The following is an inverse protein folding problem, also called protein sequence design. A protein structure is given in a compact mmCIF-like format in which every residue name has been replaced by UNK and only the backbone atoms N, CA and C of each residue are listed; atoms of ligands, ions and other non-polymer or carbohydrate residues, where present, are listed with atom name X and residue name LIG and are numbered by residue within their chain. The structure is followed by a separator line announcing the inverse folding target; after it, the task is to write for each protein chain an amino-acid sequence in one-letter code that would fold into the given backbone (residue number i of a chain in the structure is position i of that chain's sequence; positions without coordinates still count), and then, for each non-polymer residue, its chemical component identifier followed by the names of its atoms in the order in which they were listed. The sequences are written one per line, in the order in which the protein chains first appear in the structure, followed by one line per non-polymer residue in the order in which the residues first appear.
data_IF_876286283304
#
_entry.id   IF_876286283304
#
_cell.length_a   1.000
_cell.length_b   1.000
_cell.length_c   1.000
_cell.angle_alpha   90.00
_cell.angle_beta   90.00
_cell.angle_gamma   90.00
#
_symmetry.space_group_name_H-M   'P 1'
#
loop_
_entity.id
_entity.type
_entity.pdbx_description
1 polymer ?
#
# COMPACT_ATOMS: atom_id res chain seq x y z
N UNK A 1 6.46 -39.54 62.06
CA UNK A 1 6.20 -38.04 60.93
C UNK A 1 6.86 -38.16 59.87
N UNK A 2 7.45 -39.13 59.32
CA UNK A 2 8.26 -38.74 58.35
C UNK A 2 7.59 -39.57 57.10
N UNK A 3 6.81 -40.56 56.87
CA UNK A 3 6.14 -41.32 55.65
C UNK A 3 5.24 -39.85 54.87
N UNK A 4 4.43 -39.16 55.05
CA UNK A 4 3.76 -37.93 54.80
C UNK A 4 4.16 -37.20 53.66
N UNK A 5 5.60 -36.84 54.12
CA UNK A 5 6.53 -35.94 53.34
C UNK A 5 6.94 -36.87 52.04
N UNK A 6 7.46 -37.91 52.09
CA UNK A 6 8.11 -38.48 50.76
C UNK A 6 6.68 -38.89 49.94
N UNK A 7 5.36 -38.97 50.16
CA UNK A 7 4.46 -39.20 49.34
C UNK A 7 3.96 -38.03 48.57
N UNK A 8 4.22 -36.96 49.17
CA UNK A 8 4.07 -36.14 48.90
C UNK A 8 5.54 -34.82 47.54
N UNK A 9 5.96 -35.69 47.92
CA UNK A 9 7.61 -35.44 46.95
C UNK A 9 7.24 -36.39 45.50
N UNK A 10 6.76 -37.50 45.45
CA UNK A 10 6.39 -38.24 44.86
C UNK A 10 5.23 -37.99 44.30
N UNK A 11 3.63 -37.20 44.43
CA UNK A 11 3.09 -37.26 44.41
C UNK A 11 3.58 -35.91 42.77
N UNK A 12 4.47 -34.70 43.88
CA UNK A 12 4.93 -33.64 42.85
C UNK A 12 5.58 -34.16 41.67
N UNK A 13 6.53 -35.11 41.82
CA UNK A 13 7.07 -35.41 40.82
C UNK A 13 6.59 -36.45 39.79
N UNK A 14 5.76 -37.30 39.97
CA UNK A 14 4.14 -37.88 39.00
C UNK A 14 3.66 -36.95 38.16
N UNK A 15 3.34 -35.72 39.29
CA UNK A 15 2.16 -34.66 38.34
C UNK A 15 3.29 -33.54 37.72
N UNK A 16 4.44 -33.66 38.22
CA UNK A 16 5.26 -32.82 37.14
C UNK A 16 5.45 -33.37 36.27
N UNK A 17 6.00 -34.40 36.06
CA UNK A 17 6.54 -35.37 34.54
C UNK A 17 5.66 -35.59 33.87
N UNK A 18 3.71 -35.75 34.50
CA UNK A 18 3.08 -35.67 33.65
C UNK A 18 2.90 -34.33 32.77
N UNK A 19 2.97 -33.43 33.62
CA UNK A 19 2.52 -32.13 32.53
C UNK A 19 3.61 -31.88 31.83
N UNK A 20 5.49 -32.68 31.75
CA UNK A 20 6.03 -32.51 31.10
C UNK A 20 5.69 -33.53 30.10
N UNK A 21 5.08 -34.42 29.94
CA UNK A 21 4.98 -35.45 28.88
C UNK A 21 3.47 -35.03 28.11
N UNK A 22 2.74 -34.24 28.65
CA UNK A 22 1.73 -33.73 28.09
C UNK A 22 1.79 -32.15 27.06
N UNK A 23 2.87 -31.69 27.97
CA UNK A 23 3.74 -30.03 26.83
C UNK A 23 4.43 -30.58 25.71
N UNK A 24 5.42 -31.69 26.37
CA UNK A 24 5.76 -32.56 25.02
C UNK A 24 4.88 -33.26 23.70
N UNK A 25 4.31 -33.93 24.35
CA UNK A 25 3.23 -34.43 23.68
C UNK A 25 2.10 -33.13 22.31
N UNK A 26 1.87 -32.01 22.93
CA UNK A 26 1.28 -30.99 22.68
C UNK A 26 2.32 -30.68 21.16
N UNK A 27 3.49 -30.14 21.45
CA UNK A 27 4.60 -29.53 21.27
C UNK A 27 5.11 -30.47 20.07
N UNK A 28 4.46 -32.18 20.30
CA UNK A 28 5.21 -32.60 19.20
C UNK A 28 3.85 -32.86 18.03
N UNK A 29 2.68 -32.81 18.50
CA UNK A 29 1.36 -32.64 17.88
C UNK A 29 1.21 -31.24 16.93
N UNK A 30 1.47 -30.03 17.45
CA UNK A 30 1.83 -28.59 16.70
C UNK A 30 2.99 -28.97 15.82
N UNK A 31 4.31 -29.54 15.83
CA UNK A 31 5.22 -29.73 14.97
C UNK A 31 4.97 -30.15 13.86
N UNK A 32 4.69 -31.49 14.15
CA UNK A 32 3.86 -32.66 13.08
C UNK A 32 3.09 -31.48 12.26
N UNK A 33 1.89 -30.34 12.81
CA UNK A 33 0.62 -30.53 11.93
C UNK A 33 0.80 -28.91 11.07
N UNK A 34 2.64 -28.43 12.24
CA UNK A 34 2.55 -27.02 11.49
C UNK A 34 3.58 -27.50 9.48
N UNK A 35 4.78 -29.01 10.05
CA UNK A 35 5.07 -29.63 9.26
C UNK A 35 4.61 -30.24 8.35
N UNK A 36 3.52 -30.36 8.31
CA UNK A 36 2.03 -31.34 6.94
C UNK A 36 1.81 -29.74 6.36
N UNK A 37 0.91 -28.86 7.33
CA UNK A 37 0.60 -27.74 6.34
C UNK A 37 1.66 -26.68 5.68
N UNK A 38 2.68 -26.67 6.24
CA UNK A 38 3.87 -25.85 4.91
C UNK A 38 4.21 -27.12 4.07
N UNK A 39 4.21 -28.36 4.08
CA UNK A 39 4.28 -29.31 2.43
C UNK A 39 2.91 -28.96 2.38
N UNK A 40 1.98 -29.36 2.41
CA UNK A 40 0.53 -28.63 1.76
C UNK A 40 1.01 -27.74 1.19
N UNK A 41 1.33 -26.15 1.65
CA UNK A 41 1.44 -24.91 0.53
C UNK A 41 2.43 -24.76 -0.16
N UNK A 42 3.78 -25.99 -0.30
CA UNK A 42 4.33 -26.19 -0.84
C UNK A 42 4.18 -26.75 -1.96
N UNK A 43 3.34 -27.78 -2.29
CA UNK A 43 2.25 -28.62 -2.87
C UNK A 43 1.50 -27.52 -3.62
N UNK A 44 0.73 -27.35 -2.86
CA UNK A 44 -0.08 -25.96 -3.38
C UNK A 44 0.48 -25.18 -4.41
N UNK A 45 1.43 -24.69 -4.20
CA UNK A 45 2.16 -23.37 -5.12
C UNK A 45 2.41 -24.14 -6.14
N UNK A 46 3.40 -24.97 -6.43
CA UNK A 46 3.58 -26.13 -7.09
C UNK A 46 2.33 -26.08 -8.51
N UNK A 47 1.59 -26.48 -7.49
CA UNK A 47 0.32 -26.96 -8.51
C UNK A 47 -0.91 -26.15 -8.90
N UNK A 48 -0.72 -24.87 -8.47
CA UNK A 48 -1.12 -23.57 -8.77
C UNK A 48 -0.42 -22.93 -10.12
N UNK A 49 0.95 -23.12 -10.13
CA UNK A 49 1.75 -22.56 -11.06
C UNK A 49 1.74 -23.27 -12.15
N UNK A 50 1.07 -24.91 -12.47
CA UNK A 50 1.05 -25.53 -13.62
C UNK A 50 -0.62 -25.57 -14.14
N UNK A 51 -1.41 -24.28 -13.31
CA UNK A 51 -2.57 -24.45 -14.39
C UNK A 51 -2.61 -22.98 -15.21
N UNK A 52 -3.35 -23.03 -16.19
CA UNK A 52 -3.67 -21.80 -17.23
C UNK A 52 -4.47 -21.21 -16.50
N UNK A 53 -4.19 -19.58 -16.38
CA UNK A 53 -5.50 -18.56 -15.87
C UNK A 53 -5.58 -17.48 -17.24
N UNK A 54 -6.55 -17.80 -17.98
CA UNK A 54 -6.91 -16.87 -18.58
C UNK A 54 -7.70 -15.77 -17.86
N UNK A 55 -7.46 -14.70 -18.90
CA UNK A 55 -7.51 -13.28 -18.43
C UNK A 55 -9.41 -13.37 -18.45
N UNK A 56 -10.59 -12.86 -17.79
CA UNK A 56 -11.67 -12.89 -17.68
C UNK A 56 -12.14 -11.80 -18.75
N UNK A 57 -11.83 -10.65 -18.33
CA UNK A 57 -11.84 -9.52 -19.39
C UNK A 57 -10.53 -8.71 -19.72
N UNK A 58 -10.58 -9.13 -21.34
CA UNK A 58 -9.29 -8.61 -22.02
C UNK A 58 -9.28 -7.08 -22.20
N UNK A 59 -10.28 -6.21 -21.78
CA UNK A 59 -10.39 -5.22 -22.58
C UNK A 59 -10.49 -4.44 -20.81
N UNK A 60 -10.20 -5.04 -19.58
CA UNK A 60 -10.18 -4.10 -19.03
C UNK A 60 -9.35 -2.93 -19.03
N UNK A 61 -9.65 -1.67 -18.16
CA UNK A 61 -8.82 -0.50 -18.40
C UNK A 61 -8.29 -0.33 -16.94
N UNK A 62 -8.62 -1.19 -16.31
CA UNK A 62 -7.93 -0.57 -14.78
C UNK A 62 -8.68 0.64 -14.46
N UNK A 63 -9.95 1.58 -14.57
CA UNK A 63 -10.35 2.34 -14.00
C UNK A 63 -11.39 1.93 -13.40
N UNK A 64 -11.05 2.75 -11.58
CA UNK A 64 -11.84 1.84 -10.82
C UNK A 64 -13.00 3.37 -10.28
N UNK A 65 -13.86 3.46 -10.28
CA UNK A 65 -15.39 4.20 -9.20
C UNK A 65 -15.77 3.78 -8.25
N UNK A 66 -15.79 4.43 -7.12
CA UNK A 66 -17.05 4.10 -6.23
C UNK A 66 -17.91 3.71 -6.33
N UNK A 67 -18.86 2.49 -6.55
CA UNK A 67 -20.27 2.25 -6.73
C UNK A 67 -21.08 1.88 -5.32
N UNK A 68 -22.06 2.06 -5.12
CA UNK A 68 -23.10 2.27 -3.89
C UNK A 68 -23.18 0.79 -3.99
N UNK A 69 -23.49 0.03 -2.69
CA UNK A 69 -23.69 -1.28 -2.04
C UNK A 69 -24.84 -1.29 -1.55
N UNK A 70 -26.03 -1.88 -2.47
CA UNK A 70 -27.78 -1.90 -1.84
C UNK A 70 -28.32 -0.34 -1.51
N UNK A 71 -28.43 -0.55 -0.47
CA UNK A 71 -29.31 0.92 -0.42
C UNK A 71 -28.67 2.24 -0.29
N UNK A 72 -28.65 2.75 -1.38
CA UNK A 72 -28.32 4.45 -1.27
C UNK A 72 -28.22 4.90 -0.46
N UNK A 73 -29.67 5.41 0.64
CA UNK A 73 -29.49 6.13 1.29
C UNK A 73 -28.30 5.65 2.98
N UNK A 74 -27.67 4.33 2.73
CA UNK A 74 -26.85 3.78 3.62
C UNK A 74 -25.46 4.40 3.36
N UNK A 75 -24.76 5.05 1.98
CA UNK A 75 -23.95 5.31 2.02
C UNK A 75 -22.43 4.29 2.23
N UNK A 76 -22.72 3.28 2.15
CA UNK A 76 -22.21 1.82 1.74
C UNK A 76 -21.53 1.78 0.57
N UNK A 77 -19.83 2.24 0.09
CA UNK A 77 -19.20 1.84 -1.47
C UNK A 77 -17.90 0.82 -0.89
N UNK A 78 -17.93 0.26 -2.68
CA UNK A 78 -17.06 -0.38 -2.56
C UNK A 78 -16.49 -0.01 -3.99
N UNK A 79 -15.05 0.01 -4.09
CA UNK A 79 -13.83 0.61 -4.90
C UNK A 79 -13.22 -0.33 -5.99
N UNK A 80 -12.85 -1.19 -5.67
CA UNK A 80 -11.55 -2.01 -5.75
C UNK A 80 -11.60 -3.30 -5.60
N UNK A 81 -11.41 -4.69 -6.55
CA UNK A 81 -10.90 -5.63 -6.62
C UNK A 81 -9.46 -6.51 -6.85
N UNK A 82 -8.99 -6.89 -6.46
CA UNK A 82 -8.21 -7.36 -6.87
C UNK A 82 -7.60 -9.08 -6.55
N UNK A 83 -7.10 -9.76 -7.52
CA UNK A 83 -7.07 -11.22 -7.52
C UNK A 83 -5.73 -11.81 -6.83
N UNK A 84 -5.17 -12.32 -5.75
CA UNK A 84 -4.28 -12.27 -5.39
C UNK A 84 -3.71 -13.62 -5.28
N UNK A 85 -2.84 -13.76 -5.67
CA UNK A 85 -2.23 -15.27 -6.07
C UNK A 85 -1.78 -16.15 -4.79
N UNK A 86 -1.38 -15.33 -3.86
CA UNK A 86 -0.84 -15.43 -2.75
C UNK A 86 -1.68 -16.28 -1.87
N UNK A 87 -1.24 -17.81 -1.72
CA UNK A 87 -1.87 -18.73 -0.51
C UNK A 87 -1.30 -18.45 0.52
N UNK A 88 -0.08 -17.68 0.36
CA UNK A 88 0.45 -18.03 2.23
C UNK A 88 -0.42 -16.81 3.27
N UNK A 89 -1.08 -15.95 2.46
CA UNK A 89 -2.02 -14.86 3.27
C UNK A 89 -3.27 -15.52 3.75
N UNK A 90 -3.67 -16.74 2.88
CA UNK A 90 -4.99 -17.77 3.02
C UNK A 90 -4.60 -18.11 3.92
N UNK A 91 -5.66 -18.52 5.16
CA UNK A 91 -5.38 -18.84 5.91
C UNK A 91 -6.18 -20.65 6.19
N UNK A 92 -7.11 -21.10 5.54
CA UNK A 92 -7.82 -22.15 4.93
C UNK A 92 -7.33 -22.65 3.69
N UNK A 93 -6.37 -23.14 3.04
CA UNK A 93 -6.35 -23.69 2.07
C UNK A 93 -6.96 -25.14 1.49
N UNK A 94 -7.05 -25.07 0.35
CA UNK A 94 -7.68 -26.60 -0.02
C UNK A 94 -6.65 -27.24 -1.24
N UNK A 95 -6.09 -28.57 -1.37
CA UNK A 95 -5.64 -29.40 -2.08
C UNK A 95 -6.26 -30.30 -2.94
N UNK A 96 -7.85 -30.63 -1.97
CA UNK A 96 -8.48 -31.72 -2.56
C UNK A 96 -9.26 -31.83 -3.84
N UNK A 97 -10.59 -31.92 -3.70
CA UNK A 97 -11.88 -31.77 -4.87
C UNK A 97 -11.11 -30.11 -5.77
N UNK A 98 -11.34 -29.41 -4.96
CA UNK A 98 -11.30 -28.07 -5.08
C UNK A 98 -9.49 -27.88 -4.53
N UNK A 99 -8.98 -26.83 -5.03
CA UNK A 99 -7.55 -26.35 -5.12
C UNK A 99 -8.44 -24.83 -4.85
N UNK A 100 -6.76 -24.35 -3.77
CA UNK A 100 -7.05 -22.86 -3.31
C UNK A 100 -6.00 -21.91 -4.20
N UNK A 101 -6.16 -21.01 -5.28
CA UNK A 101 -5.83 -20.09 -6.05
C UNK A 101 -5.09 -18.91 -5.99
N UNK A 102 -5.39 -18.63 -4.70
CA UNK A 102 -5.29 -17.35 -3.76
C UNK A 102 -6.71 -16.85 -3.56
N UNK A 103 -7.04 -15.39 -3.24
CA UNK A 103 -8.23 -14.59 -2.59
C UNK A 103 -8.25 -13.62 -3.58
N UNK A 104 -9.60 -13.12 -3.60
CA UNK A 104 -9.82 -11.75 -3.89
C UNK A 104 -9.59 -10.92 -2.59
N UNK A 105 -9.23 -9.34 -3.14
CA UNK A 105 -8.93 -8.56 -1.77
C UNK A 105 -9.70 -7.22 -2.42
N UNK A 106 -10.84 -7.35 -1.48
CA UNK A 106 -12.05 -5.97 -1.88
C UNK A 106 -11.59 -4.66 -0.91
N UNK A 107 -11.55 -3.70 -1.26
CA UNK A 107 -11.56 -2.51 -0.31
C UNK A 107 -12.99 -1.73 -0.73
N UNK A 108 -13.32 -1.09 0.32
CA UNK A 108 -14.94 -0.39 0.71
C UNK A 108 -14.71 0.87 1.68
N UNK A 109 -15.69 1.07 1.40
CA UNK A 109 -16.48 2.50 2.60
C UNK A 109 -17.31 1.86 3.13
N UNK A 110 -17.06 1.18 4.61
CA UNK A 110 -18.32 0.48 5.35
C UNK A 110 -18.36 1.08 7.00
N UNK A 111 -19.32 1.02 7.34
CA UNK A 111 -19.24 1.42 8.91
C UNK A 111 -18.63 0.37 9.37
N UNK A 112 -18.05 1.08 10.97
CA UNK A 112 -17.37 0.36 11.62
C UNK A 112 -18.16 -0.98 12.62
N UNK A 113 -18.90 -0.28 12.54
CA UNK A 113 -19.98 -1.09 13.33
C UNK A 113 -20.61 -2.78 12.89
N UNK A 114 -20.20 -2.67 11.26
CA UNK A 114 -20.33 -4.23 10.93
C UNK A 114 -19.00 -4.95 10.99
N UNK A 115 -18.31 -4.82 12.11
CA UNK A 115 -16.99 -5.25 12.43
C UNK A 115 -17.30 -7.16 12.96
N UNK A 116 -18.79 -7.17 13.39
CA UNK A 116 -19.23 -7.87 13.77
C UNK A 116 -20.16 -9.35 13.00
N UNK A 117 -20.35 -8.54 12.23
CA UNK A 117 -21.60 -9.18 10.63
C UNK A 117 -20.43 -9.90 9.84
N UNK A 118 -20.80 -11.14 9.42
CA UNK A 118 -20.91 -12.01 8.54
C UNK A 118 -20.64 -10.92 7.20
N UNK A 119 -20.03 -11.21 6.07
CA UNK A 119 -19.55 -10.51 4.57
C UNK A 119 -18.94 -11.19 3.88
N UNK A 120 -19.76 -11.60 2.47
CA UNK A 120 -20.02 -12.68 1.59
C UNK A 120 -19.30 -11.48 0.41
N UNK A 121 -18.48 -12.31 -0.71
CA UNK A 121 -18.42 -11.69 -1.52
C UNK A 121 -19.08 -12.29 -2.56
N UNK A 122 -19.56 -11.68 -3.50
CA UNK A 122 -21.03 -12.11 -4.50
C UNK A 122 -19.59 -12.34 -5.39
N UNK A 123 -18.65 -13.44 -6.41
CA UNK A 123 -18.54 -13.15 -8.10
C UNK A 123 -19.24 -13.67 -8.79
N UNK A 124 -18.90 -13.10 -9.75
CA UNK A 124 -19.86 -13.14 -11.20
C UNK A 124 -18.47 -13.77 -12.23
N UNK A 125 -19.18 -14.84 -12.88
CA UNK A 125 -18.21 -15.59 -14.14
C UNK A 125 -18.75 -14.57 -15.56
N UNK A 126 -17.92 -15.10 -16.59
CA UNK A 126 -18.09 -14.36 -17.69
C UNK A 126 -19.33 -14.74 -18.69
N UNK A 127 -19.98 -16.18 -17.79
CA UNK A 127 -21.20 -16.57 -18.12
C UNK A 127 -22.55 -16.31 -17.45
N UNK A 128 -21.98 -15.40 -16.93
CA UNK A 128 -22.48 -14.24 -15.58
C UNK A 128 -23.45 -15.50 -14.52
N UNK A 129 -22.55 -16.57 -14.53
CA UNK A 129 -22.88 -17.35 -13.50
C UNK A 129 -22.46 -16.35 -11.82
N UNK A 130 -22.99 -16.82 -11.09
CA UNK A 130 -22.65 -15.99 -9.91
C UNK A 130 -22.50 -17.17 -8.77
N UNK A 131 -21.45 -17.15 -7.92
CA UNK A 131 -21.48 -17.80 -6.57
C UNK A 131 -20.74 -16.50 -4.97
N UNK A 132 -21.23 -17.20 -4.29
CA UNK A 132 -20.95 -16.16 -3.26
C UNK A 132 -20.01 -17.24 -2.33
N UNK A 133 -19.48 -16.31 -1.36
CA UNK A 133 -17.94 -16.66 -0.83
C UNK A 133 -17.90 -15.82 0.27
N UNK A 134 -17.94 -16.78 1.41
CA UNK A 134 -18.32 -16.11 2.74
C UNK A 134 -16.67 -15.58 2.94
N UNK A 135 -16.58 -14.12 3.48
CA UNK A 135 -15.07 -13.59 3.24
C UNK A 135 -14.34 -14.57 4.91
N UNK A 136 -12.65 -14.68 4.95
CA UNK A 136 -12.32 -15.48 5.85
C UNK A 136 -11.61 -14.21 6.46
N UNK A 137 -11.32 -12.64 5.85
CA UNK A 137 -10.96 -11.68 6.60
C UNK A 137 -11.79 -10.73 6.24
N UNK A 138 -12.93 -9.63 6.96
CA UNK A 138 -13.07 -8.88 6.84
C UNK A 138 -13.42 -7.70 7.79
N UNK A 139 -12.57 -6.27 7.74
CA UNK A 139 -12.57 -5.65 8.61
C UNK A 139 -12.91 -4.29 8.38
N UNK A 140 -12.98 -3.15 9.56
CA UNK A 140 -12.00 -1.68 9.41
C UNK A 140 -10.84 -1.77 9.61
N UNK A 141 -9.68 -1.07 8.75
CA UNK A 141 -8.31 -0.97 8.21
C UNK A 141 -7.70 -0.11 9.74
N UNK A 142 -6.71 -0.50 10.38
CA UNK A 142 -6.35 0.39 11.80
C UNK A 142 -6.50 1.42 12.20
N UNK A 143 -6.73 2.58 11.05
CA UNK A 143 -6.67 4.30 11.33
C UNK A 143 -8.15 4.70 11.02
N UNK A 144 -9.36 4.02 11.89
CA UNK A 144 -10.68 4.42 11.99
C UNK A 144 -10.72 6.13 13.02
N UNK A 145 -9.94 6.56 13.42
CA UNK A 145 -9.84 7.59 13.89
C UNK A 145 -11.05 8.49 14.62
N UNK A 146 -11.80 7.54 15.23
CA UNK A 146 -13.49 7.23 15.84
C UNK A 146 -14.35 7.99 15.08
N UNK A 147 -14.06 7.47 13.52
CA UNK A 147 -15.12 8.15 12.66
C UNK A 147 -16.31 7.19 12.25
N UNK A 148 -17.39 7.29 11.62
CA UNK A 148 -18.17 6.76 11.75
C UNK A 148 -18.32 5.32 10.38
N UNK A 149 -17.48 5.90 9.61
CA UNK A 149 -17.03 4.64 8.37
C UNK A 149 -15.60 4.69 8.50
N UNK A 150 -14.95 3.28 8.08
CA UNK A 150 -13.60 3.09 8.07
C UNK A 150 -13.27 2.72 6.48
N UNK A 151 -12.12 2.50 6.20
CA UNK A 151 -11.56 1.30 4.97
C UNK A 151 -11.70 0.89 5.34
N UNK A 152 -12.05 -0.33 4.71
CA UNK A 152 -12.51 -1.40 4.80
C UNK A 152 -11.40 -2.90 3.95
N UNK A 153 -10.99 -3.90 4.68
CA UNK A 153 -10.17 -4.93 4.04
C UNK A 153 -11.36 -6.02 3.94
N UNK A 154 -11.70 -6.63 2.74
CA UNK A 154 -12.49 -8.25 2.87
C UNK A 154 -11.65 -8.87 1.92
N UNK A 155 -11.12 -9.87 2.44
CA UNK A 155 -10.74 -11.29 1.79
C UNK A 155 -11.54 -12.20 1.63
N UNK A 156 -11.67 -12.31 0.32
CA UNK A 156 -12.34 -13.76 0.32
C UNK A 156 -11.55 -14.86 -0.22
N UNK A 157 -11.28 -15.89 -0.24
CA UNK A 157 -10.71 -17.24 -0.51
C UNK A 157 -10.95 -17.47 -1.55
N UNK A 158 -10.64 -17.93 -2.79
CA UNK A 158 -10.95 -18.25 -4.17
C UNK A 158 -10.61 -20.00 -4.42
N UNK A 159 -11.06 -20.86 -4.42
CA UNK A 159 -11.35 -21.96 -3.95
C UNK A 159 -12.14 -22.28 -5.48
N UNK A 160 -11.16 -23.11 -6.32
CA UNK A 160 -11.34 -23.98 -7.76
C UNK A 160 -11.32 -24.89 -8.11
N UNK A 161 -12.22 -25.72 -8.67
CA UNK A 161 -12.37 -27.25 -9.05
C UNK A 161 -10.55 -27.75 -9.77
N UNK A 162 -10.11 -28.40 -9.77
CA UNK A 162 -8.80 -29.03 -10.42
C UNK A 162 -9.26 -29.15 -11.76
N UNK A 163 -9.14 -28.21 -12.74
CA UNK A 163 -9.72 -28.15 -13.66
C UNK A 163 -8.78 -27.27 -14.62
N UNK A 164 -8.27 -27.09 -15.66
CA UNK A 164 -7.57 -26.35 -16.55
C UNK A 164 -8.10 -26.72 -17.94
N UNK A 165 -8.19 -25.12 -18.98
CA UNK A 165 -8.22 -23.96 -18.20
C UNK A 165 -8.71 -23.39 -16.58
N UNK A 166 -8.10 -22.36 -15.63
CA UNK A 166 -8.94 -22.42 -14.69
C UNK A 166 -10.13 -21.05 -14.85
N UNK A 167 -11.34 -21.42 -14.66
CA UNK A 167 -12.59 -20.03 -14.77
C UNK A 167 -11.99 -19.07 -13.73
N UNK A 168 -11.90 -17.90 -13.77
CA UNK A 168 -12.15 -17.05 -12.95
C UNK A 168 -12.74 -15.73 -13.05
N UNK A 169 -13.28 -15.29 -11.54
CA UNK A 169 -14.27 -14.38 -11.62
C UNK A 169 -14.06 -13.32 -12.31
N UNK A 170 -14.64 -12.39 -13.30
CA UNK A 170 -14.54 -10.81 -13.91
C UNK A 170 -15.11 -9.91 -12.69
N UNK A 171 -15.62 -10.40 -12.13
CA UNK A 171 -16.37 -9.02 -11.14
C UNK A 171 -16.80 -9.83 -9.81
N UNK A 172 -16.88 -9.04 -9.11
CA UNK A 172 -17.06 -8.79 -7.34
C UNK A 172 -18.17 -8.03 -6.82
N UNK A 173 -19.18 -8.03 -5.97
CA UNK A 173 -19.85 -7.05 -5.01
C UNK A 173 -19.66 -7.57 -3.82
N UNK A 174 -20.40 -7.09 -3.06
CA UNK A 174 -20.51 -7.51 -1.32
C UNK A 174 -21.49 -7.76 -0.95
N UNK A 175 -22.03 -8.64 0.15
CA UNK A 175 -23.41 -8.93 0.97
C UNK A 175 -23.16 -9.33 2.43
N UNK A 176 -23.89 -8.71 3.07
CA UNK A 176 -23.95 -8.54 4.33
C UNK A 176 -25.57 -8.67 4.79
N UNK A 177 -26.17 -9.43 5.81
CA UNK A 177 -27.78 -9.51 6.59
C UNK A 177 -28.18 -8.20 6.72
N UNK A 178 -27.34 -6.66 6.85
CA UNK A 178 -27.71 -5.37 7.19
C UNK A 178 -27.91 -4.54 6.16
N UNK A 179 -27.97 -5.25 5.22
CA UNK A 179 -28.45 -4.58 3.54
C UNK A 179 -28.52 -5.51 2.85
N UNK A 180 -29.79 -6.10 3.12
CA UNK A 180 -30.45 -7.19 1.97
C UNK A 180 -30.31 -6.84 0.39
N UNK A 181 -30.63 -5.68 0.05
CA UNK A 181 -30.39 -5.04 -0.99
C UNK A 181 -28.99 -5.46 -1.40
N UNK A 182 -28.08 -5.42 -0.89
CA UNK A 182 -26.75 -6.02 -1.66
C UNK A 182 -26.84 -7.31 -2.38
N UNK A 183 -27.54 -8.13 -1.74
CA UNK A 183 -27.77 -9.70 -2.26
C UNK A 183 -28.81 -9.89 -2.94
N UNK A 184 -29.92 -8.84 -3.37
CA UNK A 184 -31.09 -8.62 -4.56
C UNK A 184 -30.22 -7.98 -5.56
N UNK A 185 -29.98 -6.68 -5.51
CA UNK A 185 -29.10 -6.02 -6.25
C UNK A 185 -27.39 -6.05 -6.45
N UNK A 186 -27.22 -6.61 -6.50
CA UNK A 186 -25.26 -6.69 -6.27
C UNK A 186 -24.84 -5.67 -6.77
N UNK A 187 -24.06 -4.83 -6.45
CA UNK A 187 -23.45 -4.01 -7.15
C UNK A 187 -21.95 -4.02 -7.48
N UNK A 188 -22.17 -4.44 -8.93
CA UNK A 188 -19.99 -5.36 -8.95
C UNK A 188 -19.39 -4.09 -9.46
N UNK A 189 -18.12 -4.67 -8.87
CA UNK A 189 -16.71 -3.82 -9.26
C UNK A 189 -15.94 -5.02 -10.19
N UNK A 190 -14.92 -4.57 -11.19
CA UNK A 190 -13.99 -5.38 -11.86
C UNK A 190 -13.21 -6.18 -11.07
N UNK A 191 -12.76 -6.84 -10.92
CA UNK A 191 -11.66 -7.75 -10.48
C UNK A 191 -10.49 -7.50 -11.17
N UNK A 192 -9.41 -6.84 -10.36
CA UNK A 192 -8.20 -6.70 -11.25
C UNK A 192 -7.00 -7.78 -11.15
N UNK A 193 -6.88 -7.88 -12.73
CA UNK A 193 -5.95 -8.91 -12.46
C UNK A 193 -4.57 -8.41 -13.03
N UNK A 194 -3.34 -9.07 -13.33
CA UNK A 194 -1.91 -8.40 -13.84
C UNK A 194 -2.59 -8.17 -15.36
N UNK A 195 -1.94 -7.18 -16.34
CA UNK A 195 -2.27 -6.40 -17.36
C UNK A 195 -1.35 -7.66 -17.90
N UNK A 196 -0.76 -8.28 -17.95
CA UNK A 196 -0.19 -9.82 -18.61
C UNK A 196 -0.27 -10.65 -17.98
N UNK A 197 -1.01 -11.50 -18.16
CA UNK A 197 -1.21 -12.96 -17.11
C UNK A 197 -0.25 -13.90 -16.95
N UNK A 198 0.83 -13.90 -18.33
CA UNK A 198 2.05 -14.13 -17.96
C UNK A 198 2.78 -13.84 -16.61
N UNK A 199 2.67 -12.19 -15.92
CA UNK A 199 3.30 -11.89 -14.85
C UNK A 199 2.45 -12.47 -13.34
N UNK A 200 1.66 -13.13 -13.31
CA UNK A 200 1.21 -13.66 -12.50
C UNK A 200 1.78 -14.76 -11.35
N UNK A 201 2.84 -15.32 -11.97
CA UNK A 201 3.74 -15.60 -11.09
C UNK A 201 4.99 -15.47 -11.22
N UNK A 202 5.28 -14.51 -12.23
CA UNK A 202 6.84 -13.97 -12.56
C UNK A 202 7.71 -13.39 -11.20
N UNK A 203 8.67 -13.47 -11.43
CA UNK A 203 9.49 -12.55 -10.88
C UNK A 203 8.79 -10.90 -10.22
N UNK A 204 8.72 -10.22 -9.46
CA UNK A 204 8.46 -8.81 -9.60
C UNK A 204 9.80 -7.90 -10.34
N UNK A 205 9.47 -7.32 -10.83
CA UNK A 205 10.45 -6.04 -11.33
C UNK A 205 10.68 -4.82 -10.15
N UNK A 206 11.92 -5.40 -9.79
CA UNK A 206 13.08 -4.84 -8.94
C UNK A 206 12.97 -2.98 -9.12
N UNK A 207 11.30 -2.41 -9.90
CA UNK A 207 11.80 -0.96 -9.44
C UNK A 207 10.86 -0.74 -8.89
N UNK A 208 11.09 1.23 -8.53
CA UNK A 208 10.13 1.59 -7.87
C UNK A 208 8.49 2.65 -8.16
N UNK A 209 7.70 1.88 -7.74
CA UNK A 209 6.38 2.89 -8.18
C UNK A 209 6.20 3.48 -7.08
N UNK A 210 5.68 5.06 -6.91
CA UNK A 210 5.23 5.91 -5.75
C UNK A 210 3.86 5.96 -5.53
N UNK A 211 3.47 5.67 -4.51
CA UNK A 211 1.86 5.83 -4.57
C UNK A 211 1.76 7.08 -3.79
N UNK A 212 1.17 8.00 -4.33
CA UNK A 212 0.89 9.21 -3.56
C UNK A 212 -0.16 9.45 -3.12
N UNK A 213 -0.17 10.13 -1.65
CA UNK A 213 -1.63 10.69 -0.88
C UNK A 213 -2.44 11.07 -1.73
N UNK A 214 -3.55 11.62 -1.54
CA UNK A 214 -4.78 12.23 -2.06
C UNK A 214 -4.63 13.19 -2.35
N UNK A 215 -4.95 14.15 -3.63
CA UNK A 215 -4.45 15.40 -3.88
C UNK A 215 -5.96 16.26 -3.77
N UNK A 216 -5.96 16.50 -2.47
CA UNK A 216 -7.32 17.27 -1.98
C UNK A 216 -7.02 18.79 -1.72
N UNK A 217 -7.73 19.52 -0.64
CA UNK A 217 -8.05 20.81 -0.34
C UNK A 217 -7.36 21.75 -1.42
N UNK A 218 -7.78 21.83 -2.34
CA UNK A 218 -7.56 22.64 -3.65
C UNK A 218 -6.21 22.98 -3.81
N UNK A 219 -5.41 21.80 -3.84
CA UNK A 219 -3.67 21.67 -3.93
C UNK A 219 -3.99 22.62 -5.24
N UNK A 220 -2.56 23.64 -4.69
CA UNK A 220 -2.11 24.39 -6.35
C UNK A 220 -0.91 24.87 -6.56
N UNK A 221 -0.09 24.26 -5.92
CA UNK A 221 1.76 24.23 -5.97
C UNK A 221 2.24 23.48 -6.98
N UNK A 222 2.04 24.05 -8.14
CA UNK A 222 2.41 23.26 -9.42
C UNK A 222 4.42 22.97 -9.12
N UNK A 223 4.93 24.02 -8.79
CA UNK A 223 6.52 23.42 -9.16
C UNK A 223 6.85 22.84 -7.89
N UNK A 224 6.09 22.49 -6.69
CA UNK A 224 6.01 21.20 -5.98
C UNK A 224 5.74 20.14 -6.33
N UNK A 225 4.71 19.91 -7.05
CA UNK A 225 4.44 18.93 -7.63
C UNK A 225 5.43 18.25 -8.90
N UNK A 226 6.16 18.96 -9.90
CA UNK A 226 7.00 18.82 -10.83
C UNK A 226 8.38 18.26 -9.77
N UNK A 227 8.64 18.85 -8.86
CA UNK A 227 9.74 19.06 -8.07
C UNK A 227 9.88 17.51 -7.50
N UNK A 228 8.44 17.20 -7.05
CA UNK A 228 8.05 15.85 -6.37
C UNK A 228 8.11 14.98 -7.54
N UNK A 229 8.21 14.96 -8.29
CA UNK A 229 7.60 13.61 -9.33
C UNK A 229 9.59 13.82 -10.16
N UNK A 230 10.14 14.75 -10.40
CA UNK A 230 11.66 14.36 -11.02
C UNK A 230 12.65 13.98 -9.64
N UNK A 231 12.09 14.44 -8.67
CA UNK A 231 13.44 14.04 -7.30
C UNK A 231 12.80 12.47 -7.14
N UNK A 232 12.11 12.06 -6.97
CA UNK A 232 11.27 10.85 -7.39
C UNK A 232 12.18 9.84 -8.26
N UNK A 233 12.01 10.24 -9.49
CA UNK A 233 12.84 9.70 -10.66
C UNK A 233 14.16 10.19 -10.38
N UNK A 234 14.37 10.97 -10.15
CA UNK A 234 15.83 10.66 -9.41
C UNK A 234 16.48 9.78 -8.81
N UNK A 235 15.70 9.31 -7.85
CA UNK A 235 15.80 8.44 -6.53
C UNK A 235 15.33 7.02 -7.57
N UNK A 236 15.03 7.05 -8.92
CA UNK A 236 14.60 5.45 -9.38
C UNK A 236 13.29 5.36 -9.71
N UNK A 237 12.55 6.18 -9.08
CA UNK A 237 11.21 5.99 -9.56
C UNK A 237 11.16 5.77 -10.94
N UNK A 238 10.02 4.68 -11.09
CA UNK A 238 9.31 4.49 -12.64
C UNK A 238 8.08 4.94 -12.77
N UNK A 239 7.04 5.07 -11.65
CA UNK A 239 5.76 5.13 -11.91
C UNK A 239 4.97 5.64 -10.69
N UNK A 240 4.18 6.47 -11.42
CA UNK A 240 3.80 7.26 -10.39
C UNK A 240 1.91 7.27 -10.18
N UNK A 241 1.23 7.10 -8.88
CA UNK A 241 0.17 6.53 -8.98
C UNK A 241 -0.39 7.93 -7.98
N UNK A 242 -1.43 8.78 -8.65
CA UNK A 242 -2.44 10.44 -8.24
C UNK A 242 -3.79 9.81 -8.37
N UNK A 243 -4.36 9.90 -7.14
CA UNK A 243 -5.67 10.03 -5.96
C UNK A 243 -6.23 11.44 -6.79
N UNK A 244 -6.56 12.15 -7.69
CA UNK A 244 -6.84 13.06 -7.97
C UNK A 244 -8.72 13.32 -6.93
N UNK A 245 -8.60 14.84 -5.86
CA UNK A 245 -9.78 15.24 -5.34
C UNK A 245 -10.04 15.88 -5.76
N UNK A 246 -9.15 17.28 -5.40
CA UNK A 246 -9.45 18.59 -5.87
C UNK A 246 -8.34 19.05 -6.07
N UNK A 247 -7.74 19.71 -7.40
CA UNK A 247 -6.77 20.98 -7.40
C UNK A 247 -6.85 21.74 -7.94
N UNK A 248 -6.22 22.73 -8.36
CA UNK A 248 -5.82 24.12 -9.53
C UNK A 248 -5.91 23.07 -10.80
N UNK A 249 -6.38 23.62 -11.68
CA UNK A 249 -6.40 23.64 -13.43
C UNK A 249 -4.93 23.36 -13.75
N UNK A 250 -4.17 24.41 -13.16
CA UNK A 250 -2.18 24.17 -14.05
C UNK A 250 -1.84 22.59 -13.08
N UNK A 251 -2.39 22.18 -11.76
CA UNK A 251 -2.22 21.13 -11.07
C UNK A 251 -2.62 19.56 -12.48
N UNK A 252 -3.85 19.91 -12.40
CA UNK A 252 -4.47 18.93 -13.24
C UNK A 252 -3.51 18.94 -14.63
N UNK A 253 -3.32 20.14 -15.24
CA UNK A 253 -2.74 19.71 -16.11
C UNK A 253 -0.88 18.97 -16.50
N UNK A 254 -0.04 19.32 -15.19
CA UNK A 254 1.00 18.79 -14.93
C UNK A 254 0.55 17.37 -14.43
N UNK A 255 -0.55 16.59 -14.04
CA UNK A 255 -0.65 15.08 -13.96
C UNK A 255 -0.84 14.76 -15.34
N UNK A 256 -1.82 15.39 -16.19
CA UNK A 256 -2.45 14.92 -17.76
C UNK A 256 -0.87 14.70 -18.33
N UNK A 257 0.22 15.68 -18.45
CA UNK A 257 1.18 15.57 -18.82
C UNK A 257 1.90 14.63 -18.37
N UNK A 258 2.12 14.07 -17.06
CA UNK A 258 2.88 12.98 -17.13
C UNK A 258 2.35 11.70 -17.29
N UNK A 259 0.64 11.49 -17.09
CA UNK A 259 0.14 10.44 -17.82
C UNK A 259 0.03 10.24 -19.25
N UNK A 260 0.45 11.40 -20.21
CA UNK A 260 0.62 10.62 -21.80
C UNK A 260 1.60 10.41 -21.71
N UNK A 261 2.75 10.93 -21.19
CA UNK A 261 4.28 10.32 -21.14
C UNK A 261 4.74 8.84 -20.84
N UNK A 262 3.22 8.40 -20.08
CA UNK A 262 2.96 7.10 -19.36
C UNK A 262 3.97 7.12 -18.12
N UNK A 263 4.25 7.90 -17.41
CA UNK A 263 4.99 7.83 -16.56
C UNK A 263 4.00 8.25 -14.59
N UNK A 264 2.80 8.29 -14.96
CA UNK A 264 1.84 8.08 -13.82
C UNK A 264 0.68 7.66 -14.69
N UNK A 265 -0.49 7.04 -13.52
CA UNK A 265 -2.07 6.64 -13.93
C UNK A 265 -2.26 7.73 -12.56
N UNK A 266 -3.72 8.43 -13.07
CA UNK A 266 -4.59 9.17 -12.47
C UNK A 266 -5.86 8.68 -12.10
N UNK A 267 -6.22 8.66 -11.08
CA UNK A 267 -7.24 8.24 -11.04
C UNK A 267 -8.53 9.38 -10.05
N UNK A 268 -9.53 9.41 -10.39
CA UNK A 268 -10.78 10.08 -9.66
C UNK A 268 -11.01 9.15 -8.64
N UNK A 269 -10.79 10.00 -7.46
CA UNK A 269 -10.89 9.92 -6.18
C UNK A 269 -11.99 10.49 -5.34
N UNK A 270 -13.67 9.83 -6.15
CA UNK A 270 -14.66 10.83 -5.50
C UNK A 270 -14.94 10.46 -4.70
N UNK A 271 -14.50 10.31 -3.45
CA UNK A 271 -14.85 9.97 -1.91
C UNK A 271 -15.43 11.55 -1.16
N UNK A 272 -16.24 12.23 -2.02
CA UNK A 272 -16.68 12.97 -1.62
C UNK A 272 -17.71 12.98 -0.42
N UNK A 273 -18.54 12.12 -1.07
CA UNK A 273 -19.88 11.46 0.12
C UNK A 273 -19.28 11.13 1.21
N UNK A 274 -17.76 10.98 1.77
CA UNK A 274 -17.23 9.99 2.68
C UNK A 274 -16.32 11.48 3.63
N UNK A 275 -15.89 12.87 3.43
CA UNK A 275 -14.86 13.27 2.75
C UNK A 275 -15.18 13.91 4.82
N UNK A 276 -16.06 13.96 5.48
CA UNK A 276 -16.09 14.38 6.85
C UNK A 276 -16.28 12.59 7.30
N UNK A 277 -16.30 11.82 7.05
CA UNK A 277 -16.36 10.30 7.84
C UNK A 277 -15.25 9.81 7.87
N UNK A 278 -14.30 10.50 6.65
CA UNK A 278 -12.79 9.65 6.68
C UNK A 278 -11.58 10.53 7.07
N UNK A 279 -10.77 9.81 7.66
CA UNK A 279 -9.36 10.73 7.58
C UNK A 279 -8.75 10.38 6.90
N UNK A 280 -8.83 11.82 6.30
CA UNK A 280 -7.51 12.70 5.07
C UNK A 280 -7.97 11.90 3.98
N UNK A 281 -9.21 12.08 3.28
CA UNK A 281 -9.66 11.63 2.42
C UNK A 281 -9.90 9.91 2.08
N UNK A 282 -9.78 9.46 3.12
CA UNK A 282 -9.80 8.36 2.76
C UNK A 282 -8.59 7.79 2.56
N UNK A 283 -7.35 7.86 2.61
CA UNK A 283 -5.96 8.00 2.51
C UNK A 283 -5.42 6.49 2.74
N UNK A 284 -5.94 5.42 4.00
CA UNK A 284 -5.57 4.11 4.22
C UNK A 284 -6.32 3.39 3.20
N UNK A 285 -7.42 3.47 2.84
CA UNK A 285 -8.10 2.89 1.58
C UNK A 285 -7.30 3.11 0.26
N UNK A 286 -6.78 4.20 -0.07
CA UNK A 286 -6.32 4.48 -1.30
C UNK A 286 -4.99 3.97 -1.46
N UNK A 287 -3.80 4.00 -0.72
CA UNK A 287 -2.67 2.81 -0.17
C UNK A 287 -2.71 1.83 -0.60
N UNK A 288 -4.22 1.39 0.44
CA UNK A 288 -3.99 -0.15 -0.05
C UNK A 288 -4.41 -0.64 -1.54
N UNK A 289 -5.26 0.19 -1.85
CA UNK A 289 -5.62 0.15 -3.59
C UNK A 289 -4.53 0.57 -4.61
N UNK A 290 -3.62 1.65 -4.11
CA UNK A 290 -2.42 2.25 -4.84
C UNK A 290 -1.19 0.66 -5.19
N UNK A 291 -0.99 -0.03 -3.48
CA UNK A 291 -0.07 -0.95 -3.17
C UNK A 291 -0.59 -2.21 -4.21
N UNK A 292 -1.82 -2.86 -4.08
CA UNK A 292 -2.37 -3.53 -4.58
C UNK A 292 -2.09 -3.55 -6.55
N UNK A 293 -2.25 -2.06 -7.12
CA UNK A 293 -1.72 -2.12 -8.18
C UNK A 293 -0.50 -2.31 -8.84
N UNK A 294 0.14 -1.31 -7.90
CA UNK A 294 1.99 -1.71 -8.35
C UNK A 294 2.04 -3.52 -8.09
N UNK A 295 1.38 -4.80 -7.14
CA UNK A 295 1.88 -5.01 -7.18
C UNK A 295 1.31 -6.36 -8.15
N UNK A 296 -0.18 -6.62 -8.22
CA UNK A 296 -1.15 -7.23 -8.94
C UNK A 296 -1.47 -6.78 -10.51
N UNK A 297 -1.23 -5.81 -10.42
CA UNK A 297 -1.69 -5.46 -11.92
C UNK A 297 -0.36 -4.78 -12.79
N UNK A 298 0.37 -4.19 -12.19
CA UNK A 298 2.10 -3.84 -13.04
C UNK A 298 3.16 -4.55 -12.58
N UNK A 299 3.05 -5.21 -11.53
CA UNK A 299 4.21 -6.15 -11.08
C UNK A 299 5.79 -5.67 -10.84
N UNK A 300 5.53 -4.29 -9.78
CA UNK A 300 6.19 -3.63 -9.56
C UNK A 300 6.70 -4.33 -8.12
N UNK A 301 7.44 -4.48 -7.69
CA UNK A 301 8.04 -5.21 -6.66
C UNK A 301 8.27 -4.27 -5.60
N UNK A 302 8.71 -2.58 -5.41
CA UNK A 302 8.97 -1.45 -4.40
C UNK A 302 7.38 -0.58 -4.68
N UNK A 303 7.13 0.07 -4.47
CA UNK A 303 5.96 0.90 -3.81
C UNK A 303 6.80 2.27 -2.89
N UNK A 304 7.36 3.10 -2.82
CA UNK A 304 7.07 4.18 -1.74
C UNK A 304 5.61 4.83 -1.71
N UNK A 305 5.43 4.68 -0.82
CA UNK A 305 3.86 5.10 -0.13
C UNK A 305 4.33 6.72 0.59
N UNK A 306 3.88 7.95 0.03
CA UNK A 306 4.26 9.42 0.68
C UNK A 306 3.48 10.47 0.61
N UNK A 307 3.33 11.55 0.87
CA UNK A 307 2.45 12.71 0.86
C UNK A 307 3.12 13.59 -0.41
N UNK A 308 2.77 14.17 -1.20
CA UNK A 308 3.14 15.41 -2.07
C UNK A 308 4.60 16.17 -1.45
N UNK A 309 4.83 16.22 0.11
CA UNK A 309 5.54 17.50 1.06
C UNK A 309 6.44 16.54 1.69
N UNK A 310 6.78 15.12 1.29
CA UNK A 310 7.37 13.90 1.46
C UNK A 310 8.57 13.16 0.61
N UNK A 311 9.85 13.54 1.19
CA UNK A 311 11.19 12.61 0.62
C UNK A 311 11.63 11.66 1.15
N UNK A 312 11.36 10.14 1.03
CA UNK A 312 12.57 9.40 1.23
C UNK A 312 13.89 9.40 0.56
N UNK A 313 14.57 10.17 1.56
CA UNK A 313 16.24 9.82 1.29
C UNK A 313 17.55 9.46 1.43
N UNK A 314 17.80 8.27 0.88
CA UNK A 314 19.28 7.68 1.66
C UNK A 314 20.06 8.77 1.70
N UNK A 315 20.59 8.55 2.72
CA UNK A 315 22.23 9.20 3.52
C UNK A 315 23.14 8.52 2.68
N UNK A 316 23.34 7.27 2.59
CA UNK A 316 25.04 6.68 2.47
C UNK A 316 24.58 5.57 1.17
N UNK A 317 23.81 6.22 0.44
CA UNK A 317 23.45 5.90 -1.48
C UNK A 317 23.07 6.54 -2.37
N UNK A 318 23.42 6.32 -3.27
CA UNK A 318 23.20 7.34 -4.16
C UNK A 318 21.35 8.04 -4.10
N UNK A 319 21.06 6.72 -4.32
CA UNK A 319 19.46 6.69 -4.88
C UNK A 319 19.01 5.67 -4.16
N UNK A 320 17.31 5.68 -4.24
CA UNK A 320 16.43 4.94 -3.55
C UNK A 320 16.82 3.58 -3.75
N UNK A 321 16.42 3.66 -5.01
CA UNK A 321 16.88 1.86 -5.89
C UNK A 321 18.34 1.59 -5.51
N UNK A 322 19.30 2.46 -5.46
CA UNK A 322 20.38 2.00 -5.01
C UNK A 322 20.53 1.13 -3.49
N UNK A 323 19.63 1.69 -2.88
CA UNK A 323 19.35 1.30 -1.37
C UNK A 323 18.99 0.00 -1.21
N UNK A 324 17.61 0.06 -1.90
CA UNK A 324 16.78 -1.18 -2.28
C UNK A 324 17.70 -2.37 -2.51
N UNK A 325 18.38 -1.89 -3.60
CA UNK A 325 18.82 -3.11 -4.35
C UNK A 325 20.19 -3.32 -3.40
N UNK A 326 20.56 -2.93 -2.38
CA UNK A 326 22.12 -3.27 -1.80
C UNK A 326 22.06 -3.72 -0.04
N UNK A 327 20.10 -3.15 0.39
CA UNK A 327 19.90 -3.83 1.55
C UNK A 327 18.82 -4.60 1.56
N UNK A 328 17.88 -4.75 0.37
CA UNK A 328 16.91 -5.52 0.39
C UNK A 328 17.48 -7.38 0.72
N UNK A 329 17.15 -7.74 1.52
CA UNK A 329 17.35 -9.38 2.13
C UNK A 329 16.64 -10.24 1.74
N UNK A 330 15.45 -9.89 0.90
CA UNK A 330 14.12 -10.29 0.39
C UNK A 330 13.33 -10.73 1.57
N UNK A 331 13.25 -10.50 2.63
CA UNK A 331 11.68 -10.84 3.54
C UNK A 331 11.03 -9.46 4.46
N UNK A 332 11.95 -8.18 3.93
CA UNK A 332 11.42 -6.89 4.11
C UNK A 332 9.99 -6.90 3.63
N UNK A 333 9.31 -6.50 4.63
CA UNK A 333 7.90 -5.98 4.12
C UNK A 333 7.83 -4.34 3.42
N UNK A 334 8.43 -3.75 4.70
CA UNK A 334 8.99 -2.71 4.23
C UNK A 334 9.95 -1.84 4.99
N UNK A 335 10.23 -0.91 4.40
CA UNK A 335 12.11 0.00 4.64
C UNK A 335 11.10 0.95 5.27
N UNK A 336 11.33 1.37 6.66
CA UNK A 336 11.07 2.70 7.59
C UNK A 336 11.62 3.62 7.88
N UNK A 337 11.19 4.86 6.98
CA UNK A 337 12.20 6.33 7.27
C UNK A 337 11.41 6.85 8.48
N UNK A 338 12.73 7.44 9.17
CA UNK A 338 12.20 8.60 10.58
C UNK A 338 12.29 9.69 9.79
N UNK A 339 11.25 10.28 10.44
CA UNK A 339 10.88 11.68 10.19
C UNK A 339 11.78 12.78 10.81
N UNK A 340 12.17 13.62 9.97
CA UNK A 340 12.51 15.02 10.62
C UNK A 340 11.61 16.13 9.29
N UNK A 341 12.11 17.51 10.00
CA UNK A 341 10.55 18.40 9.18
C UNK A 341 11.68 19.23 8.91
N UNK A 342 11.83 19.99 7.69
CA UNK A 342 12.07 21.02 7.08
C UNK A 342 10.72 22.02 7.32
N UNK A 343 11.07 23.44 7.21
CA UNK A 343 9.84 24.58 7.32
C UNK A 343 9.74 25.50 6.61
N UNK A 344 8.88 25.87 5.70
CA UNK A 344 8.29 26.97 4.77
C UNK A 344 9.10 28.51 5.30
N UNK A 345 8.62 28.61 6.52
CA UNK A 345 9.06 29.52 7.29
C UNK A 345 10.27 29.98 7.37
N UNK A 346 11.08 29.01 7.43
CA UNK A 346 12.42 29.25 7.42
C UNK A 346 13.18 29.88 5.92
N UNK A 347 14.39 30.30 6.26
CA UNK A 347 15.00 31.52 5.33
C UNK A 347 15.48 30.08 3.77
N UNK A 348 15.08 31.22 2.72
CA UNK A 348 15.35 30.15 1.46
C UNK A 348 17.54 29.93 1.24
N UNK A 349 18.06 29.30 1.42
CA UNK A 349 19.23 28.98 0.41
C UNK A 349 19.55 28.95 -0.71
N UNK A 350 19.66 29.64 -1.70
CA UNK A 350 18.98 29.52 -3.04
C UNK A 350 21.06 29.98 -3.89
N UNK A 351 21.57 29.49 -3.24
CA UNK A 351 22.94 29.58 -3.15
C UNK A 351 23.44 28.58 -4.64
N UNK A 352 22.83 27.47 -4.23
CA UNK A 352 23.19 26.20 -5.39
C UNK A 352 22.35 26.40 -6.77
N UNK A 353 21.48 27.31 -6.50
CA UNK A 353 20.82 27.22 -7.71
C UNK A 353 21.49 28.11 -8.93
N UNK A 354 21.47 26.72 -10.27
CA UNK A 354 22.45 27.52 -11.30
C UNK A 354 22.04 29.30 -12.11
N UNK A 355 22.62 29.40 -12.68
CA UNK A 355 22.68 31.26 -13.03
C UNK A 355 21.21 30.78 -14.11
N UNK A 356 21.32 29.79 -15.13
CA UNK A 356 20.58 29.72 -16.37
C UNK A 356 19.14 29.02 -15.55
N UNK A 357 18.58 28.44 -14.69
CA UNK A 357 17.70 28.26 -14.32
C UNK A 357 16.46 29.03 -14.13
N UNK A 358 14.91 28.87 -14.47
CA UNK A 358 13.85 29.88 -14.52
C UNK A 358 13.23 29.28 -12.79
N UNK A 359 13.22 28.45 -12.29
CA UNK A 359 12.44 27.80 -11.43
C UNK A 359 13.26 27.51 -10.52
N UNK A 360 13.93 28.79 -9.20
CA UNK A 360 15.02 28.74 -8.41
C UNK A 360 14.89 28.49 -6.84
N UNK A 361 13.59 28.54 -7.11
CA UNK A 361 13.17 28.06 -5.28
C UNK A 361 12.35 26.81 -5.37
N UNK A 362 13.13 25.97 -5.81
CA UNK A 362 12.77 24.33 -5.21
C UNK A 362 13.17 24.20 -4.05
N UNK A 363 12.04 22.98 -3.01
CA UNK A 363 12.11 23.51 -2.18
C UNK A 363 12.81 21.83 -1.41
N UNK A 364 13.36 21.25 -2.17
CA UNK A 364 14.61 20.29 -1.32
C UNK A 364 16.11 20.89 -1.89
N UNK A 365 15.77 22.04 -2.54
CA UNK A 365 16.91 22.51 -2.42
C UNK A 365 17.20 23.87 -2.13
N UNK A 366 16.01 24.62 -1.56
CA UNK A 366 16.10 25.77 -0.97
C UNK A 366 16.14 26.07 0.16
N UNK A 367 15.35 24.78 1.09
CA UNK A 367 14.97 24.75 2.58
C UNK A 367 15.97 23.68 3.21
N UNK A 368 17.43 23.91 3.64
CA UNK A 368 18.47 23.08 4.03
C UNK A 368 18.29 23.41 5.64
N UNK A 369 17.49 23.61 6.23
CA UNK A 369 17.56 23.69 7.52
C UNK A 369 16.16 22.84 8.16
N UNK A 370 16.35 21.69 9.09
CA UNK A 370 15.52 20.58 9.28
C UNK A 370 15.62 20.62 11.15
N UNK A 371 14.84 19.89 11.55
CA UNK A 371 14.83 19.82 13.05
C UNK A 371 16.06 19.02 13.38
N UNK A 372 16.76 18.86 14.36
CA UNK A 372 17.74 18.26 15.17
C UNK A 372 16.72 16.95 15.26
N UNK A 373 15.78 17.15 16.60
CA UNK A 373 14.86 15.73 16.69
C UNK A 373 14.57 15.27 15.70
N UNK A 374 15.21 13.34 15.25
CA UNK A 374 14.51 12.71 14.06
C UNK A 374 13.17 11.92 15.50
N UNK A 375 12.36 11.84 14.63
CA UNK A 375 11.12 11.17 15.24
C UNK A 375 11.18 9.53 15.50
N UNK A 376 10.53 9.13 16.69
CA UNK A 376 10.62 8.07 17.06
C UNK A 376 9.64 6.81 15.28
N UNK A 377 10.05 6.05 15.24
CA UNK A 377 9.65 4.83 14.03
C UNK A 377 8.56 5.11 14.09
N UNK A 378 7.59 4.73 13.31
CA UNK A 378 6.27 4.80 12.57
C UNK A 378 5.33 5.62 13.34
N UNK A 379 5.61 7.01 14.13
CA UNK A 379 5.60 7.83 14.41
C UNK A 379 5.62 8.86 12.99
N UNK A 380 4.68 9.43 12.14
CA UNK A 380 4.93 10.50 10.81
C UNK A 380 5.71 9.77 10.18
N UNK A 381 6.15 8.32 10.21
CA UNK A 381 7.51 8.02 9.34
C UNK A 381 6.71 7.55 8.10
N UNK A 382 7.34 7.25 6.96
CA UNK A 382 6.74 7.09 5.20
C UNK A 382 7.87 5.70 4.91
N UNK A 383 7.24 4.86 4.21
CA UNK A 383 7.77 3.62 3.81
C UNK A 383 8.08 3.29 2.40
N UNK A 384 9.33 2.43 2.17
CA UNK A 384 8.88 1.65 0.98
C UNK A 384 8.51 0.52 1.46
N UNK A 385 7.55 0.08 0.80
CA UNK A 385 6.65 -1.74 0.74
C UNK A 385 7.29 -2.27 -0.34
N UNK A 386 7.69 -3.52 0.21
CA UNK A 386 7.68 -4.49 -0.80
C UNK A 386 6.39 -5.18 -0.88
N UNK A 387 5.99 -4.72 -2.45
CA UNK A 387 4.38 -4.89 -2.24
C UNK A 387 3.52 -6.53 -2.67
N UNK A 388 4.98 -7.27 -2.44
CA UNK A 388 4.49 -8.68 -2.25
C UNK A 388 4.46 -9.40 -0.80
N UNK A 389 4.85 -8.32 -0.06
CA UNK A 389 5.15 -8.39 1.98
C UNK A 389 4.71 -7.52 2.24
N UNK A 390 3.26 -7.44 1.81
CA UNK A 390 2.66 -7.04 2.48
C UNK A 390 0.61 -7.00 2.33
N UNK A 391 0.20 -6.91 3.44
CA UNK A 391 -1.26 -7.55 2.91
C UNK A 391 -2.26 -6.33 3.85
N UNK A 392 -2.01 -5.10 4.72
CA UNK A 392 -2.72 -3.82 4.96
C UNK A 392 -1.80 -3.09 5.42
N UNK A 393 -1.69 -1.77 4.60
CA UNK A 393 -1.23 -0.92 4.44
C UNK A 393 -1.28 0.23 5.27
N UNK A 394 -1.15 0.95 5.99
CA UNK A 394 -1.37 1.97 6.91
C UNK A 394 -0.83 3.62 6.55
N UNK A 395 -1.52 4.54 7.18
CA UNK A 395 -0.61 5.89 6.77
C UNK A 395 0.65 6.29 6.94
N UNK A 396 1.38 5.58 7.83
CA UNK A 396 2.95 5.47 8.27
C UNK A 396 3.42 4.09 8.60
N UNK A 397 3.04 3.22 8.37
CA UNK A 397 3.61 1.80 8.67
C UNK A 397 2.50 0.65 7.98
N UNK A 398 3.27 -0.41 7.98
CA UNK A 398 2.65 -1.70 7.37
C UNK A 398 2.06 -2.22 8.68
N UNK A 399 0.69 -2.15 8.24
CA UNK A 399 -0.39 -2.96 9.69
C UNK A 399 -0.51 -3.94 9.60
N UNK A 400 -0.10 -4.84 8.26
CA UNK A 400 -0.21 -6.34 8.63
C UNK A 400 0.91 -7.06 6.52
N UNK A 401 1.93 -7.63 7.34
CA UNK A 401 2.67 -8.21 6.45
C UNK A 401 2.37 -9.43 5.92
N UNK A 402 2.83 -10.03 4.76
CA UNK A 402 2.31 -11.40 4.34
C UNK A 402 3.15 -12.06 5.54
N UNK A 403 2.95 -13.43 5.72
CA UNK A 403 3.95 -14.40 6.79
C UNK A 403 5.25 -14.73 6.06
N UNK A 404 6.73 -14.12 7.19
CA UNK A 404 7.61 -14.83 7.10
C UNK A 404 8.24 -12.91 6.46
N UNK A 405 7.38 -11.97 6.64
CA UNK A 405 8.15 -10.27 6.27
C UNK A 405 7.95 -9.93 7.31
N UNK A 406 8.71 -9.04 7.72
CA UNK A 406 9.02 -8.02 8.45
C UNK A 406 9.24 -6.48 8.15
N UNK A 407 9.33 -5.50 9.07
CA UNK A 407 9.54 -4.01 8.49
C UNK A 407 10.91 -3.84 9.13
N UNK A 408 11.72 -3.23 8.15
CA UNK A 408 12.90 -2.84 8.27
C UNK A 408 13.25 -1.38 8.95
N UNK A 409 13.25 -1.56 9.97
CA UNK A 409 13.70 0.03 10.43
C UNK A 409 14.74 1.10 10.01
N UNK A 410 15.11 1.85 8.76
CA UNK A 410 15.90 2.32 8.53
C UNK A 410 17.04 3.15 9.82
N UNK A 411 18.17 2.79 9.42
CA UNK A 411 19.01 3.44 10.77
C UNK A 411 19.06 4.94 10.45
N UNK A 412 19.03 6.06 11.32
CA UNK A 412 18.80 7.08 11.16
C UNK A 412 20.14 8.29 10.29
N UNK A 413 21.54 7.12 10.26
CA UNK A 413 22.23 7.71 9.65
C UNK A 413 22.38 7.54 7.92
N UNK A 414 21.14 6.33 8.10
CA UNK A 414 21.55 5.64 6.40
C UNK A 414 20.16 6.12 5.71
N UNK A 415 19.19 7.09 6.08
CA UNK A 415 18.15 7.15 5.68
C UNK A 415 17.21 7.93 6.58
N UNK A 416 16.65 8.97 6.21
CA UNK A 416 15.44 9.83 7.04
C UNK A 416 14.49 10.28 5.93
N UNK A 417 13.03 10.24 6.76
CA UNK A 417 12.37 10.81 5.65
C UNK A 417 12.16 12.61 6.00
N UNK A 418 12.41 13.58 4.64
CA UNK A 418 12.71 14.44 4.81
C UNK A 418 10.80 14.86 4.65
N UNK A 419 10.42 15.72 5.67
CA UNK A 419 8.88 16.14 5.47
C UNK A 419 9.09 17.98 5.73
N UNK A 420 8.83 18.21 4.18
CA UNK A 420 8.85 20.12 4.11
C UNK A 420 7.19 20.46 4.10
N UNK A 421 7.23 20.63 5.61
CA UNK A 421 6.09 21.49 5.91
C UNK A 421 5.80 22.96 5.87
N UNK A 422 4.82 22.91 5.29
CA UNK A 422 4.07 25.06 5.48
C UNK A 422 3.95 25.05 6.89
N UNK A 423 3.24 24.51 7.51
CA UNK A 423 3.32 25.15 8.96
C UNK A 423 4.48 24.19 10.10
N UNK A 424 4.56 25.05 10.51
CA UNK A 424 5.72 24.80 11.82
C UNK A 424 4.63 23.87 12.70
N UNK A 425 4.98 22.91 12.94
CA UNK A 425 4.46 22.07 14.63
C UNK A 425 4.93 22.37 15.51
N UNK A 426 6.07 22.85 15.93
CA UNK A 426 7.05 23.31 17.15
C UNK A 426 8.13 24.58 16.67
N UNK A 427 7.54 25.59 16.52
CA UNK A 427 8.29 26.06 15.93
C UNK A 427 9.68 26.52 16.95
N UNK A 428 9.74 25.86 18.03
CA UNK A 428 11.03 25.96 19.09
C UNK A 428 12.58 24.94 19.09
N UNK A 429 11.75 24.10 17.86
CA UNK A 429 12.92 23.32 17.68
C UNK A 429 14.11 23.45 17.46
N UNK A 430 14.86 22.63 17.60
CA UNK A 430 16.42 23.64 17.31
C UNK A 430 16.11 22.72 15.39
N UNK A 431 17.07 23.74 14.79
CA UNK A 431 17.06 23.18 13.31
C UNK A 431 18.90 23.14 13.09
N UNK A 432 19.12 21.99 12.40
CA UNK A 432 20.36 22.20 11.99
C UNK A 432 20.29 22.34 10.16
N UNK A 433 21.63 22.69 9.76
CA UNK A 433 21.58 22.70 8.22
C UNK A 433 22.24 20.90 7.87
N UNK A 434 21.49 20.97 6.64
CA UNK A 434 21.30 19.20 6.04
C UNK A 434 21.63 19.54 4.64
N UNK A 435 22.54 19.65 3.72
CA UNK A 435 22.36 19.70 2.85
C UNK A 435 22.34 18.40 1.67
N UNK A 436 21.82 17.60 2.45
CA UNK A 436 21.76 16.01 1.88
C UNK A 436 20.82 16.11 0.43
N UNK A 437 19.54 16.85 -0.01
CA UNK A 437 19.10 16.84 -1.12
C UNK A 437 19.76 17.58 -2.03
N UNK A 438 20.58 18.73 -1.89
CA UNK A 438 21.71 19.08 -3.03
C UNK A 438 22.37 18.31 -3.65
N UNK A 439 22.44 16.94 -3.30
CA UNK A 439 23.81 16.64 -4.61
C UNK A 439 22.87 15.69 -5.72
N UNK A 440 21.40 16.03 -5.64
CA UNK A 440 20.49 15.90 -6.89
C UNK A 440 20.42 17.22 -7.48
N UNK A 441 20.94 18.48 -6.96
CA UNK A 441 21.47 19.54 -7.80
C UNK A 441 21.03 20.46 -8.81
N UNK A 442 21.89 20.58 -9.89
CA UNK A 442 21.66 21.14 -11.26
C UNK A 442 20.74 19.85 -11.97
N UNK A 443 20.82 18.81 -11.71
CA UNK A 443 20.31 17.97 -12.65
C UNK A 443 18.65 18.04 -12.28
N UNK A 444 18.09 18.14 -11.19
CA UNK A 444 17.15 18.30 -10.76
C UNK A 444 16.46 19.34 -10.93
N UNK A 445 17.15 20.75 -11.07
CA UNK A 445 16.63 21.89 -11.73
C UNK A 445 16.57 21.72 -13.60
N UNK A 446 17.14 21.06 -13.77
CA UNK A 446 17.24 21.05 -15.39
C UNK A 446 16.28 20.33 -15.44
N UNK A 447 15.93 18.66 -15.30
CA UNK A 447 14.56 18.60 -15.17
C UNK A 447 13.19 19.41 -14.86
N UNK A 448 13.33 19.80 -14.14
CA UNK A 448 11.88 20.59 -13.49
C UNK A 448 11.78 21.29 -14.58
N UNK A 449 13.14 22.73 -14.75
CA UNK A 449 12.53 23.65 -15.29
C UNK A 449 12.43 23.45 -17.43
N UNK A 450 13.06 22.32 -17.64
CA UNK A 450 12.24 21.08 -19.06
C UNK A 450 10.69 20.59 -18.62
N UNK A 451 10.58 20.18 -17.81
CA UNK A 451 9.10 19.66 -17.60
C UNK A 451 8.39 21.04 -17.65
N UNK A 452 8.37 21.93 -16.89
CA UNK A 452 7.77 23.68 -16.39
C UNK A 452 7.99 24.07 -18.16
N UNK A 453 8.91 23.96 -18.76
CA UNK A 453 8.52 24.33 -20.24
C UNK A 453 7.57 23.69 -21.18
N UNK A 454 7.84 22.12 -20.78
CA UNK A 454 7.05 21.58 -22.22
C UNK A 454 5.51 21.52 -21.26
N UNK A 455 5.05 21.64 -19.95
CA UNK A 455 3.74 21.61 -19.58
C UNK A 455 3.56 23.69 -19.93
N UNK A 456 3.89 24.34 -19.58
CA UNK A 456 3.50 26.27 -19.47
C UNK A 456 5.00 26.96 -20.64
N UNK A 457 4.52 26.51 -21.51
CA UNK A 457 5.20 26.88 -22.73
C UNK A 457 4.58 29.08 -22.90
N UNK A 458 3.34 28.86 -22.40
CA UNK A 458 2.66 30.15 -22.52
C UNK A 458 3.31 31.04 -21.29
N UNK A 459 4.10 30.73 -20.58
CA UNK A 459 4.65 31.38 -19.46
C UNK A 459 6.45 31.19 -19.46
N UNK A 460 6.84 30.71 -20.67
CA UNK A 460 8.28 31.06 -21.17
C UNK A 460 8.64 29.16 -19.74
N UNK A 461 7.81 28.32 -19.13
CA UNK A 461 8.75 27.85 -18.88
C UNK A 461 8.66 27.99 -17.15
N UNK A 462 7.70 28.81 -16.36
CA UNK A 462 7.77 28.93 -14.95
C UNK A 462 6.81 28.77 -14.58
N UNK A 463 6.74 27.46 -13.41
CA UNK A 463 5.89 26.59 -12.68
C UNK A 463 5.54 27.50 -11.58
N UNK A 464 4.02 27.71 -11.50
CA UNK A 464 3.87 28.74 -10.34
C UNK A 464 4.19 28.37 -8.31
N UNK A 465 4.22 28.80 -7.94
CA UNK A 465 4.13 28.51 -6.16
C UNK A 465 3.40 29.36 -5.45
N UNK A 466 2.65 28.84 -5.05
CA UNK A 466 1.05 28.82 -4.32
C UNK A 466 1.54 29.78 -3.32
#
# INVERSE_FOLDING_TARGET
MLAAQENRFQYVYFTLSGLVACIMLILFYISMRTTINERLRDDLKQMQRQLLYPKPNPHWNYNNSWRRIGNASLRHEIYSAYFDARTDIVGRVRLDEEITIGSLRVFAILPERLRDSQISCIVRFADFSSYEIVAEEAGAMHDVHNNSFAAWSIMCPLHVAKSSPVQLPQAVALSYGSNRLSQLSPSYVQISYPRNMSELFAKSRATISVCVGPIQENYSNVLRLVEFVEMYRLQGATHFYFYYVEASEEVRRVLEHYRLQGLADVFEWNVQSHLQDLHYAGIVAQFNDCVYRANVVDNYRYAAVVDLDEVLMPLKHNSLADYLRQCDEGRTSGFVFRNVFFYRKDSNDTFNAPAHVMNRVLYTQSKVRRTLEVLPAYIRSKVVVNTRGIVEMGNHQVYRSAPGYVDHIVHQTVGLLFHYRDKCINCKMVLIVDYTARRFGSLLFDRVDATCLEVFMERHGICQLA
#
